data_IF_418804583895
#
_entry.id   IF_418804583895
#
_cell.length_a   1.000
_cell.length_b   1.000
_cell.length_c   1.000
_cell.angle_alpha   90.00
_cell.angle_beta   90.00
_cell.angle_gamma   90.00
#
_symmetry.space_group_name_H-M   'P 1'
#
loop_
_entity.id
_entity.type
_entity.pdbx_description
1 polymer ?
#
# COMPACT_ATOMS: atom_id res chain seq x y z
N UNK A 1 23.91 -2.79 -2.69
CA UNK A 1 22.93 -3.23 -2.92
C UNK A 1 22.98 -2.84 -4.33
N UNK A 2 22.47 -2.96 -5.35
CA UNK A 2 21.95 -2.43 -6.46
C UNK A 2 21.32 -1.10 -6.56
N UNK A 3 22.45 0.12 -7.07
CA UNK A 3 21.72 0.97 -7.26
C UNK A 3 20.38 0.88 -7.83
N UNK A 4 18.87 0.80 -6.96
CA UNK A 4 17.77 1.27 -7.60
C UNK A 4 17.18 2.62 -8.42
N UNK A 5 17.49 2.48 -9.29
CA UNK A 5 16.85 3.56 -10.16
C UNK A 5 15.53 3.98 -9.98
N UNK A 6 15.36 5.22 -9.48
CA UNK A 6 14.18 6.16 -9.17
C UNK A 6 14.00 6.93 -10.48
N UNK A 7 12.33 6.69 -10.98
CA UNK A 7 12.03 8.02 -11.85
C UNK A 7 10.58 8.13 -11.46
N UNK A 8 10.61 9.66 -12.21
CA UNK A 8 9.85 10.89 -11.68
C UNK A 8 8.79 10.86 -13.20
N UNK A 9 8.00 10.38 -13.62
CA UNK A 9 7.31 10.27 -15.02
C UNK A 9 6.74 12.03 -14.30
N UNK A 10 6.79 12.70 -15.31
CA UNK A 10 6.02 14.29 -15.11
C UNK A 10 5.10 14.57 -15.96
N UNK A 11 3.71 14.99 -15.64
CA UNK A 11 3.30 16.12 -16.69
C UNK A 11 3.94 17.04 -17.64
N UNK A 12 3.96 16.94 -19.14
CA UNK A 12 4.77 18.17 -19.76
C UNK A 12 4.58 19.49 -19.08
N UNK A 13 3.38 19.77 -18.31
CA UNK A 13 2.67 21.21 -18.31
C UNK A 13 3.51 21.58 -16.69
N UNK A 14 4.42 20.69 -16.23
CA UNK A 14 5.22 21.14 -14.96
C UNK A 14 6.62 22.29 -15.79
N UNK A 15 7.13 21.67 -16.91
CA UNK A 15 8.20 22.61 -17.49
C UNK A 15 7.93 23.45 -19.27
N UNK A 16 6.70 22.92 -19.44
CA UNK A 16 6.18 23.36 -20.73
C UNK A 16 4.58 23.65 -20.60
N UNK A 17 4.45 25.13 -20.91
CA UNK A 17 2.97 25.15 -20.71
C UNK A 17 2.43 24.91 -22.34
N UNK A 18 0.44 24.72 -22.48
CA UNK A 18 -0.34 24.38 -23.32
C UNK A 18 0.75 23.98 -24.33
N UNK A 19 1.29 25.35 -24.91
CA UNK A 19 1.95 25.25 -25.78
C UNK A 19 3.16 24.77 -26.57
N UNK A 20 3.60 24.04 -25.69
CA UNK A 20 5.06 23.42 -25.22
C UNK A 20 6.06 24.43 -25.66
N UNK A 21 6.05 25.39 -24.89
CA UNK A 21 7.15 26.34 -24.18
C UNK A 21 7.62 26.35 -23.11
N UNK A 22 8.95 26.26 -22.65
CA UNK A 22 9.78 25.65 -21.90
C UNK A 22 9.25 26.98 -21.01
N UNK A 23 9.01 26.86 -19.40
CA UNK A 23 8.44 27.99 -18.05
C UNK A 23 10.00 27.34 -17.73
N UNK A 24 11.23 28.49 -17.70
CA UNK A 24 12.55 28.50 -17.74
C UNK A 24 12.77 28.28 -16.10
N UNK A 25 11.63 29.57 -14.90
CA UNK A 25 11.40 29.15 -13.94
C UNK A 25 11.37 28.18 -13.27
N UNK A 26 10.34 26.71 -13.87
CA UNK A 26 10.71 25.60 -13.27
C UNK A 26 11.24 24.70 -13.23
N UNK A 27 12.77 25.08 -13.98
CA UNK A 27 13.46 23.81 -14.13
C UNK A 27 14.66 23.43 -12.97
N UNK A 28 14.21 24.59 -12.25
CA UNK A 28 14.40 23.79 -10.53
C UNK A 28 14.16 22.63 -9.92
N UNK A 29 13.06 22.49 -10.55
CA UNK A 29 12.51 20.89 -10.30
C UNK A 29 13.48 20.12 -10.49
N UNK A 30 14.18 20.05 -11.67
CA UNK A 30 14.60 19.06 -12.38
C UNK A 30 16.45 18.51 -11.30
N UNK A 31 16.50 19.79 -11.00
CA UNK A 31 17.72 19.79 -10.17
C UNK A 31 17.33 19.17 -8.65
N UNK A 32 16.37 19.57 -8.35
CA UNK A 32 15.42 19.18 -6.91
C UNK A 32 15.41 17.60 -6.76
N UNK A 33 15.54 16.78 -8.46
CA UNK A 33 15.19 15.40 -8.00
C UNK A 33 16.32 15.10 -7.91
N UNK A 34 17.30 15.63 -9.08
CA UNK A 34 18.59 15.18 -9.73
C UNK A 34 19.63 14.87 -8.57
N UNK A 35 19.34 16.11 -7.92
CA UNK A 35 20.03 15.89 -6.06
C UNK A 35 19.73 15.09 -4.91
N UNK A 36 18.32 14.49 -5.70
CA UNK A 36 17.81 12.88 -4.56
C UNK A 36 18.49 11.91 -5.43
N UNK A 37 19.36 11.59 -6.60
CA UNK A 37 19.29 10.64 -7.56
C UNK A 37 18.36 10.25 -7.57
N UNK A 38 16.82 10.97 -8.52
CA UNK A 38 15.45 10.28 -8.74
C UNK A 38 16.08 11.60 -10.42
N UNK A 39 15.61 10.49 -11.31
CA UNK A 39 15.61 10.74 -12.83
C UNK A 39 14.08 10.84 -13.02
N UNK A 40 14.49 12.46 -13.89
CA UNK A 40 12.98 12.51 -14.52
C UNK A 40 12.61 12.22 -15.70
N UNK A 41 11.67 12.15 -15.97
CA UNK A 41 11.05 12.05 -17.38
C UNK A 41 9.59 12.72 -17.73
N UNK A 42 9.61 12.94 -18.92
CA UNK A 42 8.35 14.13 -18.84
C UNK A 42 7.56 13.34 -20.21
N UNK A 43 6.46 13.46 -19.55
CA UNK A 43 5.31 12.70 -20.81
C UNK A 43 4.80 13.41 -21.22
N UNK A 44 4.74 13.38 -22.62
CA UNK A 44 4.22 14.52 -23.85
C UNK A 44 4.06 13.07 -25.30
N UNK A 45 3.03 14.24 -25.96
CA UNK A 45 2.78 13.49 -27.50
C UNK A 45 4.44 13.36 -28.03
N UNK A 46 4.79 12.38 -28.39
CA UNK A 46 5.67 12.06 -29.31
C UNK A 46 6.18 13.16 -30.82
N UNK A 47 4.83 13.97 -31.11
CA UNK A 47 4.73 14.64 -32.20
C UNK A 47 5.68 16.32 -31.68
N UNK A 48 5.57 16.09 -30.53
CA UNK A 48 6.17 18.06 -29.63
C UNK A 48 7.23 17.23 -29.24
N UNK A 49 7.77 16.11 -29.00
CA UNK A 49 8.57 15.69 -28.14
C UNK A 49 10.23 16.83 -29.00
N UNK A 50 10.46 16.51 -29.68
CA UNK A 50 11.64 17.05 -31.02
C UNK A 50 11.41 18.69 -30.36
N UNK A 51 10.65 19.53 -30.43
CA UNK A 51 10.27 20.96 -30.79
C UNK A 51 10.36 21.57 -28.82
N UNK A 52 10.03 20.73 -27.56
CA UNK A 52 10.52 20.59 -26.32
C UNK A 52 11.39 20.39 -26.29
N UNK A 53 12.75 19.24 -26.87
CA UNK A 53 14.29 18.88 -26.31
C UNK A 53 14.47 20.63 -26.68
N UNK A 54 14.83 20.94 -27.91
CA UNK A 54 15.26 22.20 -28.77
C UNK A 54 15.01 23.17 -27.78
N UNK A 55 14.39 23.57 -26.83
CA UNK A 55 14.36 24.43 -26.12
C UNK A 55 14.85 24.36 -24.64
N UNK A 56 15.23 22.80 -24.07
CA UNK A 56 16.13 22.96 -22.95
C UNK A 56 17.66 23.22 -23.08
N UNK A 57 17.62 23.88 -21.99
CA UNK A 57 19.30 24.44 -21.83
C UNK A 57 20.14 23.42 -21.61
N UNK A 58 21.86 23.47 -22.07
CA UNK A 58 22.74 22.14 -22.40
C UNK A 58 22.79 21.50 -21.35
N UNK A 59 22.88 22.45 -19.83
CA UNK A 59 23.55 21.84 -18.90
C UNK A 59 22.03 20.47 -18.05
N UNK A 60 20.57 21.12 -18.63
CA UNK A 60 19.51 20.07 -18.59
C UNK A 60 19.46 19.05 -19.37
N UNK A 61 19.92 18.85 -20.91
CA UNK A 61 19.78 17.68 -21.83
C UNK A 61 20.06 16.83 -21.49
N UNK A 62 21.05 16.37 -20.41
CA UNK A 62 21.43 14.48 -19.88
C UNK A 62 20.68 14.83 -18.67
N UNK A 63 19.77 15.74 -18.12
CA UNK A 63 19.34 15.05 -16.78
C UNK A 63 17.56 15.08 -17.20
N UNK A 64 17.11 15.19 -18.02
CA UNK A 64 15.57 15.33 -18.40
C UNK A 64 15.53 14.23 -19.75
N UNK A 65 15.22 12.90 -19.35
CA UNK A 65 13.92 11.91 -20.66
C UNK A 65 12.69 12.27 -20.84
N UNK A 66 12.57 12.10 -22.28
CA UNK A 66 10.86 11.99 -22.74
C UNK A 66 10.17 10.58 -23.11
N UNK A 67 9.26 10.25 -22.19
CA UNK A 67 8.22 9.43 -22.24
C UNK A 67 7.37 10.00 -23.33
N UNK A 68 6.74 9.07 -24.39
CA UNK A 68 5.45 9.11 -24.66
C UNK A 68 4.45 7.87 -24.09
N UNK A 69 3.42 8.01 -24.97
CA UNK A 69 2.50 7.26 -24.33
C UNK A 69 1.51 6.06 -25.27
N UNK A 70 2.71 5.64 -25.95
CA UNK A 70 2.79 4.37 -27.24
C UNK A 70 3.02 3.26 -26.29
N UNK A 71 1.85 1.87 -27.19
CA UNK A 71 2.32 1.20 -26.19
C UNK A 71 3.58 1.02 -25.85
N UNK A 72 4.78 0.87 -26.85
CA UNK A 72 5.88 0.18 -26.90
C UNK A 72 6.66 0.76 -25.70
N UNK A 73 6.37 2.21 -25.55
CA UNK A 73 7.06 2.57 -24.15
C UNK A 73 6.24 2.16 -23.12
N UNK A 74 4.94 2.15 -23.15
CA UNK A 74 4.12 1.80 -22.16
C UNK A 74 4.68 0.29 -21.26
N UNK A 75 5.47 -0.58 -22.45
CA UNK A 75 5.34 -1.98 -22.23
C UNK A 75 6.97 -2.37 -21.50
N UNK A 76 8.16 -1.03 -22.14
CA UNK A 76 9.25 -0.82 -21.50
C UNK A 76 9.33 -0.49 -20.29
N UNK A 77 8.50 0.33 -19.75
CA UNK A 77 8.46 0.95 -18.24
C UNK A 77 7.95 -0.05 -16.92
N UNK A 78 7.22 -0.90 -18.31
CA UNK A 78 6.61 -1.97 -16.89
C UNK A 78 7.87 -3.28 -16.91
N UNK A 79 8.68 -3.05 -18.18
CA UNK A 79 9.59 -3.97 -18.11
C UNK A 79 10.77 -3.47 -17.18
N UNK A 80 11.04 -2.23 -16.66
CA UNK A 80 11.74 -1.53 -16.24
C UNK A 80 11.43 -2.25 -14.66
N UNK A 81 9.85 -1.80 -14.58
CA UNK A 81 9.41 -1.96 -12.94
C UNK A 81 9.54 -3.40 -12.40
N UNK A 82 9.19 -4.38 -13.51
CA UNK A 82 9.95 -5.72 -12.92
C UNK A 82 11.40 -6.13 -12.92
N UNK A 83 12.34 -5.57 -13.30
CA UNK A 83 13.87 -5.20 -12.78
C UNK A 83 13.89 -4.30 -11.84
N UNK A 84 12.79 -4.17 -10.88
CA UNK A 84 13.55 -3.20 -9.77
C UNK A 84 13.41 -2.25 -9.82
N UNK A 85 12.71 -1.47 -10.68
CA UNK A 85 13.01 0.32 -10.66
C UNK A 85 11.48 0.52 -10.32
N UNK A 86 11.90 1.79 -8.94
CA UNK A 86 10.89 2.45 -8.61
C UNK A 86 10.17 3.31 -9.49
N UNK A 87 9.28 3.63 -10.35
CA UNK A 87 8.85 4.11 -10.78
C UNK A 87 7.21 4.49 -10.73
N UNK A 88 7.12 6.30 -10.44
CA UNK A 88 5.68 6.79 -10.30
C UNK A 88 5.47 7.67 -11.16
N UNK A 89 4.55 8.34 -11.23
CA UNK A 89 3.81 9.35 -12.00
C UNK A 89 3.42 10.66 -11.23
N UNK A 90 3.79 12.31 -11.80
CA UNK A 90 3.24 13.13 -11.33
C UNK A 90 2.29 14.16 -12.25
N UNK A 91 1.11 13.80 -12.28
CA UNK A 91 -0.35 14.11 -13.19
C UNK A 91 -0.71 15.12 -13.02
N UNK A 92 -1.22 15.97 -14.19
CA UNK A 92 -1.94 16.68 -14.24
C UNK A 92 -3.27 17.13 -14.95
N UNK A 93 -3.11 15.77 -16.15
CA UNK A 93 -4.04 15.84 -17.64
C UNK A 93 -4.71 14.48 -17.17
N UNK A 94 -5.51 14.28 -17.65
CA UNK A 94 -6.75 12.73 -17.36
C UNK A 94 -5.80 11.58 -18.59
N UNK A 95 -4.71 12.12 -19.60
CA UNK A 95 -3.32 11.31 -20.35
C UNK A 95 -2.53 10.89 -19.09
N UNK A 96 -2.32 11.40 -18.26
CA UNK A 96 -1.16 11.18 -17.29
C UNK A 96 -1.83 10.11 -16.20
N UNK A 97 -2.54 10.07 -15.75
CA UNK A 97 -3.81 9.37 -15.11
C UNK A 97 -3.71 7.97 -16.06
N UNK A 98 -4.66 8.60 -17.27
CA UNK A 98 -4.58 6.41 -18.13
C UNK A 98 -3.00 5.91 -18.27
N UNK A 99 -1.93 6.89 -18.25
CA UNK A 99 -0.58 6.12 -18.36
C UNK A 99 -0.31 5.58 -17.45
N UNK A 100 -0.41 6.09 -16.51
CA UNK A 100 0.27 5.58 -14.77
C UNK A 100 -0.46 4.30 -14.98
N UNK A 101 -1.73 3.90 -15.18
CA UNK A 101 -2.93 2.99 -15.14
C UNK A 101 -2.54 1.87 -15.87
N UNK A 102 -2.47 2.21 -16.63
CA UNK A 102 -1.86 1.18 -17.93
C UNK A 102 -0.77 0.93 -17.58
N UNK A 103 0.03 1.46 -17.20
CA UNK A 103 1.57 1.25 -16.69
C UNK A 103 1.93 0.42 -15.20
N UNK A 104 0.71 0.65 -14.49
CA UNK A 104 0.45 0.06 -13.37
C UNK A 104 1.53 0.77 -12.14
N UNK A 105 1.43 1.87 -12.11
CA UNK A 105 2.41 2.76 -11.30
C UNK A 105 1.16 3.73 -10.18
N UNK A 106 2.28 4.60 -9.26
CA UNK A 106 1.54 5.03 -8.44
C UNK A 106 1.23 6.16 -9.35
N UNK A 107 0.40 7.11 -9.33
CA UNK A 107 0.08 8.55 -9.19
C UNK A 107 0.00 9.63 -8.18
N UNK A 108 0.45 10.70 -8.64
CA UNK A 108 0.36 11.69 -7.38
C UNK A 108 -0.44 12.81 -7.88
N UNK A 109 -0.91 13.34 -7.38
CA UNK A 109 -2.17 14.66 -7.42
C UNK A 109 -1.53 15.77 -6.55
N UNK A 110 -0.93 16.42 -7.72
CA UNK A 110 0.23 18.00 -7.19
C UNK A 110 -0.92 18.82 -6.86
N UNK A 111 -2.31 18.34 -6.80
CA UNK A 111 -3.60 19.74 -6.36
C UNK A 111 -3.24 21.01 -5.44
N UNK A 112 -3.00 20.54 -4.51
CA UNK A 112 -2.55 20.71 -2.89
C UNK A 112 -0.75 22.08 -3.48
N UNK A 113 -0.29 21.26 -4.05
CA UNK A 113 1.28 22.20 -4.33
C UNK A 113 0.80 23.25 -4.92
N UNK A 114 0.33 23.29 -6.20
CA UNK A 114 0.07 24.73 -7.41
C UNK A 114 -1.23 25.47 -7.09
N UNK A 115 -0.70 26.35 -6.44
CA UNK A 115 -1.82 26.81 -6.15
C UNK A 115 -2.21 28.29 -6.88
N UNK A 116 -2.62 27.75 -8.22
CA UNK A 116 -3.51 28.75 -9.32
C UNK A 116 -4.17 27.46 -9.76
N UNK A 117 -5.21 27.87 -10.01
CA UNK A 117 -6.35 27.41 -11.36
C UNK A 117 -5.61 26.49 -12.43
N UNK A 118 -4.91 25.61 -12.60
CA UNK A 118 -4.12 24.58 -13.72
C UNK A 118 -5.59 23.62 -12.98
N UNK A 119 -5.99 23.51 -14.26
CA UNK A 119 -7.61 22.77 -14.64
C UNK A 119 -6.71 21.19 -14.06
N UNK A 120 -6.35 20.67 -13.63
CA UNK A 120 -5.76 19.25 -12.84
C UNK A 120 -7.27 18.61 -12.90
N UNK A 121 -7.13 17.46 -14.15
CA UNK A 121 -7.96 16.53 -14.28
C UNK A 121 -8.79 15.54 -13.27
N UNK A 122 -9.95 16.04 -13.18
CA UNK A 122 -10.66 14.77 -12.42
C UNK A 122 -10.49 13.69 -11.97
N UNK A 123 -9.92 13.18 -13.15
CA UNK A 123 -9.00 12.06 -13.00
C UNK A 123 -7.76 11.85 -11.86
N UNK A 124 -6.81 12.53 -12.16
CA UNK A 124 -5.75 12.93 -11.27
C UNK A 124 -6.23 13.03 -9.68
N UNK A 125 -7.08 13.86 -9.68
CA UNK A 125 -8.24 14.14 -8.31
C UNK A 125 -8.32 13.05 -7.43
N UNK A 126 -9.06 12.17 -8.62
CA UNK A 126 -9.67 10.95 -7.88
C UNK A 126 -9.10 9.83 -7.71
N UNK A 127 -8.00 9.46 -7.96
CA UNK A 127 -7.23 8.60 -7.90
C UNK A 127 -5.80 9.04 -7.67
N UNK A 128 -5.06 10.19 -7.70
CA UNK A 128 -3.78 10.41 -7.52
C UNK A 128 -3.91 10.36 -6.01
N UNK A 129 -2.46 10.03 -5.52
CA UNK A 129 -2.24 10.32 -4.03
C UNK A 129 -1.85 11.80 -3.78
N UNK A 130 -2.52 12.49 -2.66
CA UNK A 130 -2.04 14.15 -2.71
C UNK A 130 -1.33 14.03 -2.08
N UNK A 131 -0.42 15.44 -2.75
CA UNK A 131 0.65 15.72 -2.35
C UNK A 131 0.73 17.13 -2.12
N UNK A 132 1.49 17.93 -1.06
CA UNK A 132 1.70 19.38 -0.90
C UNK A 132 3.30 19.66 -1.38
N UNK A 133 4.24 18.93 -1.86
CA UNK A 133 5.25 19.49 -2.36
C UNK A 133 5.66 18.08 -2.78
N UNK A 134 7.19 18.49 -3.98
CA UNK A 134 7.66 17.58 -4.46
C UNK A 134 8.64 16.93 -3.58
N UNK A 135 8.95 17.32 -2.15
CA UNK A 135 9.51 16.51 -1.03
C UNK A 135 9.01 15.14 -0.71
N UNK A 136 7.01 15.49 -0.36
CA UNK A 136 7.00 13.79 -0.53
C UNK A 136 7.26 13.37 -1.37
N UNK A 137 7.12 13.28 -2.70
CA UNK A 137 7.69 12.78 -3.67
C UNK A 137 9.01 11.54 -3.31
N UNK A 138 9.76 12.38 -2.66
CA UNK A 138 11.07 12.01 -2.60
C UNK A 138 10.71 11.18 -1.25
N UNK A 139 10.03 11.16 -0.22
CA UNK A 139 9.97 10.87 0.87
C UNK A 139 9.01 9.38 0.74
N UNK A 140 8.51 9.51 -0.30
CA UNK A 140 7.88 8.23 -0.73
C UNK A 140 8.81 7.15 -1.13
N UNK A 141 9.71 7.79 -2.25
CA UNK A 141 10.80 6.70 -2.73
C UNK A 141 11.53 6.52 -1.68
N UNK A 142 12.19 7.17 -0.54
CA UNK A 142 12.94 6.79 0.30
C UNK A 142 11.83 5.62 1.20
N UNK A 143 10.98 6.02 1.93
CA UNK A 143 10.06 4.92 2.46
C UNK A 143 10.14 3.61 1.37
N UNK A 144 9.94 3.65 0.43
CA UNK A 144 9.97 2.24 -0.63
C UNK A 144 11.55 1.69 -0.18
N UNK A 145 12.76 2.49 -0.14
CA UNK A 145 14.03 1.71 0.08
C UNK A 145 14.04 1.20 1.09
N UNK A 146 13.34 1.88 2.40
CA UNK A 146 13.57 1.08 4.05
C UNK A 146 13.08 0.09 3.82
N UNK A 147 12.05 -0.64 3.03
CA UNK A 147 11.49 -1.92 3.35
C UNK A 147 12.59 -2.94 2.90
N UNK A 148 13.20 -3.98 3.54
CA UNK A 148 14.16 -4.61 3.66
C UNK A 148 13.47 -5.96 4.03
N UNK A 149 12.59 -6.39 4.68
CA UNK A 149 11.99 -7.64 5.05
C UNK A 149 10.93 -7.66 6.27
N UNK A 150 9.87 -8.18 6.38
CA UNK A 150 8.73 -8.25 6.90
C UNK A 150 9.18 -8.43 8.36
N UNK A 151 8.47 -8.19 9.61
CA UNK A 151 8.59 -8.61 11.10
C UNK A 151 8.02 -9.73 11.07
N UNK A 152 6.84 -10.34 10.51
CA UNK A 152 6.38 -11.58 10.58
C UNK A 152 6.00 -12.36 9.40
N UNK A 153 6.38 -13.20 9.51
CA UNK A 153 5.94 -14.58 8.53
C UNK A 153 5.63 -15.80 8.42
N UNK A 154 4.26 -16.04 8.33
CA UNK A 154 4.00 -17.78 7.85
C UNK A 154 2.95 -18.14 6.87
N UNK A 155 3.53 -19.01 6.80
CA UNK A 155 2.92 -19.59 5.40
C UNK A 155 2.11 -21.06 6.13
N UNK A 156 0.97 -21.30 5.49
CA UNK A 156 0.32 -22.56 6.07
C UNK A 156 0.18 -23.20 4.67
N UNK A 157 0.67 -24.52 4.10
CA UNK A 157 0.50 -24.78 2.50
C UNK A 157 0.29 -23.61 2.20
N UNK A 158 0.10 -24.27 0.62
CA UNK A 158 -0.28 -23.55 -0.43
C UNK A 158 -1.95 -22.45 0.00
N UNK A 159 -1.96 -23.12 1.20
CA UNK A 159 -3.64 -22.26 0.88
C UNK A 159 -3.90 -20.86 2.35
N UNK A 160 -2.98 -20.41 3.33
CA UNK A 160 -2.89 -19.30 3.72
C UNK A 160 -1.37 -18.64 3.81
N UNK A 161 -1.57 -17.80 4.21
CA UNK A 161 -0.45 -16.68 4.90
C UNK A 161 -0.74 -15.45 5.42
N UNK A 162 0.07 -15.27 6.71
CA UNK A 162 -0.11 -13.99 7.73
C UNK A 162 1.56 -13.17 7.34
N UNK A 163 1.78 -12.62 6.71
CA UNK A 163 2.87 -11.00 7.02
C UNK A 163 2.39 -9.93 8.11
N UNK A 164 3.38 -9.39 8.25
CA UNK A 164 3.87 -8.58 9.10
C UNK A 164 4.97 -7.29 8.84
N UNK A 165 4.75 -6.19 8.38
CA UNK A 165 5.67 -5.46 7.81
C UNK A 165 6.57 -5.11 8.73
N UNK A 166 5.94 -4.32 9.58
CA UNK A 166 6.84 -3.86 11.11
C UNK A 166 6.44 -4.29 12.56
N UNK A 167 7.17 -4.68 13.16
CA UNK A 167 6.84 -5.15 14.80
C UNK A 167 6.55 -3.66 15.22
N UNK A 168 4.80 -3.42 15.74
CA UNK A 168 4.36 -2.64 16.62
C UNK A 168 4.93 -2.59 17.74
N UNK A 169 5.64 -3.35 18.29
CA UNK A 169 5.78 -3.33 20.15
C UNK A 169 6.00 -1.98 20.53
N UNK A 170 5.78 -1.31 21.31
CA UNK A 170 6.46 0.45 21.87
C UNK A 170 6.99 -0.04 23.32
N UNK A 171 6.57 -0.69 23.83
CA UNK A 171 7.01 -1.38 25.45
C UNK A 171 8.65 -1.46 25.52
N UNK A 172 9.32 -1.13 26.40
CA UNK A 172 10.90 -1.14 26.68
C UNK A 172 11.42 -1.26 25.10
N UNK A 173 10.91 -0.53 24.08
CA UNK A 173 12.19 0.48 23.21
C UNK A 173 12.39 1.50 23.59
N UNK A 174 13.55 1.65 22.30
CA UNK A 174 14.14 3.01 22.87
C UNK A 174 13.28 4.02 22.16
N UNK A 175 13.36 5.27 22.57
CA UNK A 175 12.29 6.47 22.75
C UNK A 175 12.40 6.81 21.43
N UNK A 176 12.84 6.21 20.66
CA UNK A 176 12.62 7.06 18.67
C UNK A 176 11.91 6.14 18.32
N UNK A 177 12.40 4.74 18.54
CA UNK A 177 12.00 4.08 18.07
C UNK A 177 10.30 3.78 18.25
N UNK A 178 9.79 3.81 19.71
CA UNK A 178 8.57 4.34 20.07
C UNK A 178 7.90 5.24 19.41
N UNK A 179 8.55 6.31 19.22
CA UNK A 179 7.98 7.33 18.81
C UNK A 179 6.92 7.03 17.49
N UNK A 180 8.47 7.08 16.62
CA UNK A 180 7.99 6.51 15.12
C UNK A 180 6.40 5.29 14.83
N UNK A 181 6.42 4.81 15.64
CA UNK A 181 5.65 3.56 15.85
C UNK A 181 4.68 3.75 16.41
N UNK A 182 4.39 5.14 17.46
CA UNK A 182 3.13 5.79 18.11
C UNK A 182 2.56 6.67 16.63
N UNK A 183 3.75 7.45 15.99
CA UNK A 183 3.11 8.53 14.63
C UNK A 183 2.15 7.45 13.16
N UNK A 184 2.91 6.36 13.57
CA UNK A 184 2.06 4.89 12.48
C UNK A 184 1.01 4.72 12.77
N UNK A 185 1.01 4.25 14.13
CA UNK A 185 -0.58 3.92 15.02
C UNK A 185 -1.14 5.28 14.69
N UNK A 186 -0.92 6.32 15.01
CA UNK A 186 -1.50 7.53 15.15
C UNK A 186 -2.65 7.43 13.83
N UNK A 187 -1.30 7.30 12.77
CA UNK A 187 -1.98 7.82 11.63
C UNK A 187 -2.85 6.91 10.69
N UNK A 188 -2.76 5.09 11.35
CA UNK A 188 -3.49 4.36 10.65
C UNK A 188 -4.83 4.13 11.46
N UNK A 189 -4.68 4.59 12.83
CA UNK A 189 -6.57 4.75 13.90
C UNK A 189 -7.00 6.24 13.66
N UNK A 190 -6.24 7.20 13.27
CA UNK A 190 -6.99 8.52 12.78
C UNK A 190 -7.59 8.71 11.80
N UNK A 191 -8.79 9.83 12.30
CA UNK A 191 -9.92 10.00 11.37
C UNK A 191 -9.31 10.58 10.39
N UNK A 192 -10.03 11.25 9.29
CA UNK A 192 -9.77 12.29 8.21
C UNK A 192 -8.72 13.37 8.92
N UNK A 193 -9.34 13.86 10.06
CA UNK A 193 -8.89 14.96 10.70
C UNK A 193 -7.88 15.35 11.11
N UNK A 194 -7.50 13.97 11.29
CA UNK A 194 -6.89 13.80 12.42
C UNK A 194 -5.09 13.10 12.08
N UNK A 195 -5.11 12.47 10.72
CA UNK A 195 -4.21 11.55 10.25
C UNK A 195 -3.32 12.86 9.28
N UNK A 196 -1.89 12.85 8.99
CA UNK A 196 -0.94 13.48 8.64
C UNK A 196 -1.01 12.73 7.58
N UNK A 197 -1.73 13.36 5.91
CA UNK A 197 -1.28 12.79 4.61
C UNK A 197 0.14 12.41 4.40
N UNK A 198 0.90 12.78 4.63
CA UNK A 198 2.42 12.28 4.24
C UNK A 198 2.80 11.19 5.12
N UNK A 199 2.42 11.04 5.89
CA UNK A 199 2.60 9.27 7.28
C UNK A 199 2.27 8.53 6.43
N UNK A 200 0.56 8.43 5.87
CA UNK A 200 -0.44 7.63 4.64
C UNK A 200 0.52 7.42 3.55
N UNK A 201 1.29 8.56 2.67
CA UNK A 201 2.13 8.40 1.62
C UNK A 201 3.21 7.43 1.92
N UNK A 202 3.96 7.77 3.05
CA UNK A 202 5.50 6.83 3.55
C UNK A 202 4.27 5.27 3.30
N UNK A 203 3.51 5.34 4.75
CA UNK A 203 3.43 3.93 4.64
C UNK A 203 2.96 3.17 3.95
N UNK A 204 2.10 3.60 2.84
CA UNK A 204 1.47 3.53 1.42
C UNK A 204 3.18 2.79 0.68
N UNK A 205 3.86 3.50 0.46
CA UNK A 205 5.04 3.54 -0.26
C UNK A 205 6.10 1.68 0.33
N UNK A 206 5.99 2.20 1.69
CA UNK A 206 6.54 0.81 2.37
C UNK A 206 5.74 -0.40 2.01
N UNK A 207 4.48 -0.62 2.10
CA UNK A 207 3.62 -1.45 1.73
C UNK A 207 3.58 -1.66 0.20
N UNK A 208 3.61 -0.80 -0.92
CA UNK A 208 3.67 -0.89 -2.41
C UNK A 208 5.45 -1.85 -2.65
N UNK A 209 5.99 -1.39 -2.09
CA UNK A 209 7.67 -2.14 -1.89
C UNK A 209 6.78 -3.91 -1.09
N UNK A 210 6.51 -4.45 -0.26
CA UNK A 210 6.50 -5.76 -0.25
C UNK A 210 5.24 -6.21 -1.07
N UNK A 211 4.02 -5.53 -1.30
CA UNK A 211 3.25 -6.29 -2.25
C UNK A 211 3.90 -6.54 -4.18
N UNK A 212 5.00 -5.27 -4.42
CA UNK A 212 5.17 -5.34 -5.77
C UNK A 212 6.79 -6.01 -6.19
N UNK A 213 7.01 -6.44 -5.05
CA UNK A 213 8.80 -6.77 -4.68
C UNK A 213 8.81 -8.66 -4.66
N UNK A 214 7.29 -8.63 -3.73
CA UNK A 214 7.71 -10.45 -3.06
C UNK A 214 6.40 -11.10 -4.26
N UNK A 215 6.38 -11.88 -4.83
CA UNK A 215 6.25 -13.02 -6.01
C UNK A 215 4.93 -13.67 -5.21
N UNK A 216 4.81 -13.37 -3.62
CA UNK A 216 3.71 -14.20 -3.03
C UNK A 216 2.82 -12.89 -3.40
N UNK A 217 2.55 -12.07 -3.57
CA UNK A 217 1.21 -11.22 -4.50
C UNK A 217 1.04 -11.02 -5.75
N UNK A 218 1.67 -11.84 -6.56
CA UNK A 218 1.39 -11.71 -8.25
C UNK A 218 0.20 -12.52 -8.44
N UNK A 219 -0.06 -13.43 -7.82
CA UNK A 219 -1.42 -14.36 -8.05
C UNK A 219 -2.66 -13.57 -7.67
N UNK A 220 -2.47 -12.25 -6.30
CA UNK A 220 -3.74 -12.32 -5.87
C UNK A 220 -4.81 -11.72 -6.86
N UNK A 221 -5.94 -12.19 -7.10
CA UNK A 221 -7.39 -11.69 -7.72
C UNK A 221 -7.75 -10.60 -7.03
N UNK A 222 -7.96 -10.33 -5.82
CA UNK A 222 -9.00 -9.87 -5.03
C UNK A 222 -8.27 -9.40 -3.42
N UNK A 223 -8.28 -7.99 -3.25
CA UNK A 223 -7.82 -7.36 -2.69
C UNK A 223 -8.98 -6.84 -1.30
N UNK A 224 -9.46 -7.09 0.04
CA UNK A 224 -10.22 -6.49 1.25
C UNK A 224 -9.49 -5.84 2.21
N UNK A 225 -10.11 -5.23 2.85
CA UNK A 225 -9.76 -5.17 4.02
C UNK A 225 -10.03 -5.85 5.27
N UNK A 226 -9.61 -5.89 6.32
CA UNK A 226 -10.42 -6.35 7.80
C UNK A 226 -11.41 -5.24 8.51
N UNK A 227 -12.48 -4.98 8.47
CA UNK A 227 -13.16 -4.42 8.35
C UNK A 227 -13.28 -3.85 10.50
N UNK A 228 -12.85 -2.17 10.63
CA UNK A 228 -13.33 -1.80 12.27
C UNK A 228 -14.18 -2.27 12.74
N UNK A 229 -14.06 -2.07 14.22
CA UNK A 229 -15.09 -2.51 14.84
C UNK A 229 -16.33 -1.40 14.76
N UNK A 230 -16.54 -0.74 14.31
CA UNK A 230 -17.52 0.23 13.89
C UNK A 230 -18.05 -0.49 12.68
N UNK A 231 -19.21 -0.89 12.13
CA UNK A 231 -19.63 -0.77 11.13
C UNK A 231 -19.82 0.33 10.03
N UNK A 232 -20.35 1.42 10.63
CA UNK A 232 -20.39 2.53 9.63
C UNK A 232 -18.64 3.65 9.29
N UNK A 233 -18.05 2.51 9.80
CA UNK A 233 -16.36 3.42 9.52
C UNK A 233 -16.25 2.88 8.43
N UNK A 234 -16.43 3.31 7.28
CA UNK A 234 -15.64 2.82 5.74
C UNK A 234 -14.68 3.52 5.39
N UNK A 235 -14.40 4.62 5.88
CA UNK A 235 -13.18 5.58 5.11
C UNK A 235 -12.24 5.40 6.02
N UNK A 236 -11.65 4.12 6.54
CA UNK A 236 -10.79 4.03 7.37
C UNK A 236 -9.21 4.46 6.73
N UNK A 237 -8.04 4.73 6.80
CA UNK A 237 -6.50 4.73 6.34
C UNK A 237 -6.04 3.31 5.64
N UNK A 238 -6.58 2.41 6.42
CA UNK A 238 -6.54 0.92 5.88
C UNK A 238 -7.46 0.67 4.64
N UNK A 239 -8.74 1.59 4.59
CA UNK A 239 -9.25 1.63 2.77
C UNK A 239 -8.66 2.06 1.97
N UNK A 240 -8.26 3.50 2.20
CA UNK A 240 -7.37 4.35 1.52
C UNK A 240 -6.12 3.31 0.93
N UNK A 241 -4.98 2.92 1.40
CA UNK A 241 -3.86 2.39 1.42
C UNK A 241 -4.13 0.58 0.45
N UNK A 242 -5.02 0.14 0.79
CA UNK A 242 -5.83 -1.19 -0.43
C UNK A 242 -6.20 -0.64 -1.52
N UNK A 243 -6.61 0.05 -1.12
CA UNK A 243 -7.61 0.75 -2.96
C UNK A 243 -6.13 1.52 -3.75
N UNK A 244 -4.90 2.04 -3.00
CA UNK A 244 -3.91 2.17 -3.82
C UNK A 244 -3.51 1.12 -3.97
N UNK A 245 -3.10 0.53 -3.33
CA UNK A 245 -2.35 -1.16 -3.92
C UNK A 245 -3.38 -1.80 -4.56
N UNK A 246 -4.62 -2.04 -4.82
CA UNK A 246 -5.19 -2.41 -5.30
C UNK A 246 -5.47 -1.79 -7.30
N UNK A 247 -5.18 -0.91 -6.90
CA UNK A 247 -4.97 0.01 -8.51
C UNK A 247 -4.08 -0.15 -9.41
N UNK A 248 -2.88 0.09 -8.10
CA UNK A 248 -1.46 -0.26 -8.61
C UNK A 248 -1.23 -1.52 -9.49
N UNK A 249 -1.68 -3.06 -8.52
CA UNK A 249 -1.59 -4.19 -8.76
C UNK A 249 -2.81 -4.66 -9.87
N UNK A 250 -3.83 -3.86 -10.25
CA UNK A 250 -4.97 -3.89 -11.22
C UNK A 250 -5.75 -5.37 -10.34
N UNK A 251 -5.74 -5.27 -9.22
CA UNK A 251 -6.43 -6.26 -8.77
C UNK A 251 -7.98 -6.29 -8.28
N UNK A 252 -8.73 -6.93 -7.99
CA UNK A 252 -10.36 -6.92 -8.04
C UNK A 252 -10.37 -6.76 -6.12
N UNK A 253 -12.07 -6.67 -6.04
CA UNK A 253 -12.98 -6.51 -6.73
C UNK A 253 -12.65 -4.75 -7.26
N UNK A 254 -13.19 -4.24 -8.43
CA UNK A 254 -12.69 -3.01 -8.97
C UNK A 254 -14.16 -2.01 -8.62
N UNK A 255 -15.20 -2.94 -8.20
CA UNK A 255 -16.67 -2.00 -7.59
C UNK A 255 -17.15 -2.82 -6.91
N UNK A 256 -18.06 -2.08 -5.91
CA UNK A 256 -19.05 -2.92 -5.23
C UNK A 256 -18.01 -2.28 -3.76
N UNK A 257 -18.84 -3.46 -3.10
CA UNK A 257 -18.73 -3.16 -1.13
C UNK A 257 -17.16 -4.12 -0.69
N UNK A 258 -16.91 -3.69 0.25
CA UNK A 258 -15.36 -4.77 0.91
C UNK A 258 -15.89 -5.96 0.96
N UNK A 259 -15.07 -7.16 0.99
CA UNK A 259 -15.08 -8.15 1.01
C UNK A 259 -15.61 -8.79 2.36
N UNK A 260 -14.82 -8.36 3.18
CA UNK A 260 -15.61 -8.46 4.72
C UNK A 260 -16.42 -7.65 5.11
N UNK A 261 -17.69 -7.61 5.70
CA UNK A 261 -18.14 -6.52 6.49
C UNK A 261 -19.01 -6.89 7.41
N UNK A 262 -19.14 -6.11 8.64
CA UNK A 262 -19.82 -5.76 9.69
C UNK A 262 -21.10 -5.93 9.70
N UNK A 263 -21.89 -6.76 9.84
CA UNK A 263 -23.59 -6.71 9.90
C UNK A 263 -23.87 -6.63 11.55
N UNK A 264 -23.40 -6.13 12.51
CA UNK A 264 -23.25 -5.87 13.97
C UNK A 264 -22.17 -5.11 14.50
N UNK A 265 -22.47 -4.18 15.03
CA UNK A 265 -21.06 -3.24 15.74
C UNK A 265 -20.56 -4.52 16.91
N UNK A 266 -19.46 -4.34 16.95
CA UNK A 266 -18.51 -5.04 17.87
C UNK A 266 -18.21 -3.86 19.27
N UNK A 267 -18.53 -4.62 20.78
CA UNK A 267 -18.40 -4.37 21.47
C UNK A 267 -16.62 -3.53 21.90
N UNK A 268 -16.35 -2.83 22.20
CA UNK A 268 -14.73 -1.98 22.31
C UNK A 268 -13.82 -3.39 23.21
N UNK A 269 -12.63 -3.58 22.55
CA UNK A 269 -11.92 -4.78 23.14
C UNK A 269 -11.25 -4.31 24.14
N UNK A 270 -11.60 -3.26 25.00
CA UNK A 270 -11.16 -3.04 25.97
C UNK A 270 -11.74 -3.47 26.81
N UNK A 271 -12.18 -4.57 27.29
CA UNK A 271 -12.55 -5.45 28.50
C UNK A 271 -11.62 -6.51 28.69
N UNK A 272 -10.87 -6.26 30.22
CA UNK A 272 -9.76 -7.09 30.90
C UNK A 272 -8.96 -8.38 29.64
N UNK A 273 -7.78 -7.86 29.27
CA UNK A 273 -6.99 -9.41 28.85
C UNK A 273 -7.60 -10.65 28.61
N UNK A 274 -7.72 -11.20 29.93
CA UNK A 274 -7.90 -12.52 30.06
C UNK A 274 -9.54 -12.89 29.48
N UNK A 275 -10.62 -12.21 29.27
CA UNK A 275 -11.93 -12.22 28.33
C UNK A 275 -11.94 -12.34 26.92
N UNK A 276 -10.71 -11.70 26.43
CA UNK A 276 -10.08 -11.53 25.05
C UNK A 276 -9.25 -12.72 24.26
N UNK A 277 -8.32 -13.18 25.55
CA UNK A 277 -7.94 -14.63 24.91
C UNK A 277 -8.93 -15.97 24.77
N UNK A 278 -9.98 -15.91 25.68
CA UNK A 278 -11.09 -16.52 25.59
C UNK A 278 -12.49 -16.52 24.72
N UNK A 279 -12.53 -15.49 24.04
CA UNK A 279 -13.29 -15.77 22.23
C UNK A 279 -12.74 -15.48 21.79
N UNK A 280 -11.47 -16.01 21.30
CA UNK A 280 -10.63 -16.06 20.07
C UNK A 280 -11.52 -15.72 18.86
N UNK A 281 -11.68 -16.39 17.91
CA UNK A 281 -12.31 -16.29 16.59
C UNK A 281 -14.30 -15.84 16.62
N UNK A 282 -14.57 -16.42 17.98
CA UNK A 282 -16.04 -16.40 17.66
C UNK A 282 -16.65 -15.28 17.68
N UNK A 283 -15.89 -14.05 18.31
CA UNK A 283 -16.75 -12.18 18.07
C UNK A 283 -16.53 -11.22 16.80
N UNK A 284 -15.70 -12.24 16.20
CA UNK A 284 -15.62 -11.63 14.84
C UNK A 284 -16.68 -12.63 13.95
N UNK A 285 -16.44 -13.95 14.22
CA UNK A 285 -17.69 -14.81 13.70
C UNK A 285 -19.17 -13.99 14.03
N UNK A 286 -19.89 -13.51 15.01
CA UNK A 286 -21.08 -12.88 15.36
C UNK A 286 -21.20 -12.01 14.73
N UNK A 287 -20.31 -11.22 14.12
CA UNK A 287 -20.47 -9.84 13.71
C UNK A 287 -19.85 -9.88 12.15
N UNK A 288 -19.15 -10.41 11.81
CA UNK A 288 -18.54 -10.74 10.53
C UNK A 288 -18.75 -11.35 9.41
N UNK A 289 -19.31 -11.12 8.33
CA UNK A 289 -19.58 -11.93 7.32
C UNK A 289 -18.85 -11.59 5.53
N UNK A 290 -19.14 -12.22 4.97
CA UNK A 290 -18.67 -11.83 3.61
C UNK A 290 -19.59 -11.44 3.22
N UNK A 291 -19.47 -10.29 2.26
CA UNK A 291 -20.17 -9.65 1.57
C UNK A 291 -21.61 -10.59 0.55
N UNK A 292 -22.47 -10.60 0.89
CA UNK A 292 -23.37 -11.38 -0.06
C UNK A 292 -23.22 -11.14 -1.71
N UNK A 293 -22.67 -9.76 -2.19
CA UNK A 293 -22.47 -9.86 -3.36
C UNK A 293 -21.48 -10.28 -4.12
N UNK A 294 -20.47 -10.67 -2.83
CA UNK A 294 -18.96 -11.24 -3.40
C UNK A 294 -19.07 -12.74 -3.24
N UNK A 295 -19.79 -13.44 -2.51
CA UNK A 295 -19.67 -14.74 -1.96
C UNK A 295 -19.82 -15.70 -3.29
N UNK A 296 -20.47 -15.57 -3.75
CA UNK A 296 -20.01 -16.31 -5.16
C UNK A 296 -18.75 -15.74 -5.85
N UNK A 297 -18.44 -15.24 -5.98
CA UNK A 297 -17.08 -14.58 -6.86
C UNK A 297 -16.10 -14.82 -6.07
N UNK A 298 -15.77 -15.47 -4.61
CA UNK A 298 -14.47 -15.68 -4.20
C UNK A 298 -14.52 -16.97 -4.46
N UNK A 299 -14.80 -17.95 -4.94
CA UNK A 299 -14.74 -19.16 -4.99
C UNK A 299 -13.72 -19.11 -6.50
N UNK A 300 -12.33 -19.93 -5.99
CA UNK A 300 -10.89 -20.54 -6.64
C UNK A 300 -10.13 -19.32 -6.76
N UNK A 301 -10.56 -17.83 -6.02
CA UNK A 301 -9.45 -16.89 -5.65
C UNK A 301 -8.79 -17.05 -4.75
N UNK A 302 -7.96 -16.90 -5.16
CA UNK A 302 -6.38 -16.09 -4.08
C UNK A 302 -6.81 -14.27 -3.52
N UNK A 303 -6.88 -14.22 -2.04
CA UNK A 303 -7.03 -13.12 -1.53
C UNK A 303 -6.76 -12.61 -0.55
N UNK A 304 -6.17 -11.20 -0.76
CA UNK A 304 -5.35 -10.43 0.00
C UNK A 304 -6.12 -9.71 0.95
N UNK A 305 -6.15 -9.70 2.75
CA UNK A 305 -6.61 -8.86 3.19
C UNK A 305 -5.79 -8.05 3.88
N UNK A 306 -5.58 -6.89 3.83
CA UNK A 306 -5.29 -5.87 4.66
C UNK A 306 -6.02 -5.50 5.79
N UNK A 307 -5.19 -5.11 6.86
CA UNK A 307 -5.05 -4.92 7.87
C UNK A 307 -4.36 -4.03 8.57
N UNK A 308 -4.59 -2.77 9.46
CA UNK A 308 -3.75 -2.50 10.57
C UNK A 308 -2.46 -2.96 11.16
N UNK A 309 -2.82 -3.18 12.69
CA UNK A 309 -2.06 -4.17 13.27
C UNK A 309 -2.88 -5.65 13.82
N UNK A 310 -1.84 -6.41 14.01
CA UNK A 310 -2.32 -7.51 14.57
C UNK A 310 -1.66 -8.18 15.95
N UNK A 311 -2.27 -9.28 16.73
CA UNK A 311 -1.55 -9.53 17.90
C UNK A 311 -1.61 -11.18 17.63
N UNK A 312 -2.35 -11.39 18.38
CA UNK A 312 -2.19 -13.10 18.51
C UNK A 312 -2.58 -13.73 17.21
N UNK A 313 -3.04 -12.82 15.95
CA UNK A 313 -3.57 -13.85 15.09
C UNK A 313 -5.21 -13.86 14.43
N UNK A 314 -5.78 -13.62 15.72
CA UNK A 314 -7.39 -14.35 15.88
C UNK A 314 -8.00 -13.35 14.66
N UNK A 315 -8.32 -12.26 14.09
CA UNK A 315 -8.47 -11.00 12.74
C UNK A 315 -8.04 -12.09 11.74
N UNK A 316 -6.71 -12.42 11.71
CA UNK A 316 -6.11 -13.24 10.56
C UNK A 316 -6.95 -14.75 10.47
N UNK A 317 -7.04 -15.01 11.55
CA UNK A 317 -7.81 -16.55 11.37
C UNK A 317 -9.25 -16.64 11.27
N UNK A 318 -10.17 -15.39 11.07
CA UNK A 318 -11.05 -15.28 11.57
C UNK A 318 -11.49 -15.24 9.93
N UNK A 319 -10.57 -14.49 9.25
CA UNK A 319 -10.54 -14.32 7.87
C UNK A 319 -10.51 -15.24 6.47
N UNK A 320 -9.15 -15.89 7.38
CA UNK A 320 -9.54 -17.53 6.98
C UNK A 320 -10.04 -18.61 6.86
N UNK A 321 -11.13 -18.76 8.20
CA UNK A 321 -11.81 -19.67 7.60
C UNK A 321 -12.87 -18.99 7.27
N UNK A 322 -13.65 -18.09 7.04
CA UNK A 322 -14.81 -17.58 6.44
C UNK A 322 -14.23 -17.35 5.03
N UNK A 323 -13.09 -17.14 4.58
CA UNK A 323 -12.87 -17.45 2.86
C UNK A 323 -12.63 -18.37 2.60
N UNK A 324 -11.98 -19.12 2.99
CA UNK A 324 -11.61 -20.43 2.89
C UNK A 324 -13.06 -21.51 3.10
N UNK A 325 -13.65 -21.38 3.61
CA UNK A 325 -15.07 -21.86 3.90
C UNK A 325 -16.18 -21.90 2.72
N UNK A 326 -16.15 -20.18 2.22
CA UNK A 326 -16.69 -19.70 0.87
C UNK A 326 -15.83 -20.30 -0.52
N UNK A 327 -14.77 -21.23 -0.34
CA UNK A 327 -14.06 -21.63 -1.31
C UNK A 327 -13.10 -20.62 -2.03
N UNK A 328 -12.50 -19.96 -1.32
CA UNK A 328 -11.19 -19.25 -1.97
C UNK A 328 -10.14 -20.46 -2.04
N UNK A 329 -9.47 -19.96 -2.83
CA UNK A 329 -8.09 -20.87 -3.53
C UNK A 329 -6.94 -20.61 -1.80
N UNK A 330 -6.96 -19.36 -2.13
CA UNK A 330 -5.52 -19.07 -0.75
C UNK A 330 -6.56 -17.64 -0.02
N UNK A 331 -5.58 -17.24 0.59
CA UNK A 331 -6.06 -16.36 1.52
C UNK A 331 -4.63 -15.99 1.75
N UNK A 332 -4.41 -14.78 2.08
CA UNK A 332 -3.10 -13.95 2.19
C UNK A 332 -3.33 -12.77 3.19
N UNK A 333 -3.35 -12.73 4.61
CA UNK A 333 -3.69 -11.72 5.53
C UNK A 333 -2.95 -10.76 5.78
N UNK A 334 -2.57 -9.50 5.45
CA UNK A 334 -0.92 -8.69 5.25
C UNK A 334 -1.41 -7.31 6.08
N UNK A 335 -0.74 -7.33 7.32
CA UNK A 335 -0.80 -6.02 8.21
C UNK A 335 0.28 -5.47 8.54
N UNK A 336 0.18 -3.93 8.21
CA UNK A 336 1.16 -2.84 8.38
C UNK A 336 1.91 -3.00 9.80
N UNK A 337 1.58 -3.24 11.00
CA UNK A 337 2.39 -4.24 12.16
C UNK A 337 2.06 -5.02 12.73
N UNK A 338 2.51 -5.62 14.15
CA UNK A 338 2.14 -6.72 14.49
C UNK A 338 2.87 -6.79 16.12
N UNK A 339 1.78 -6.53 16.79
CA UNK A 339 1.97 -6.88 18.19
C UNK A 339 2.37 -8.26 19.24
N UNK A 340 3.80 -8.23 19.52
CA UNK A 340 4.24 -9.57 20.23
C UNK A 340 4.81 -10.89 18.99
N UNK A 341 5.30 -11.63 19.21
CA UNK A 341 5.86 -12.55 18.49
C UNK A 341 4.70 -13.99 18.14
N UNK A 342 4.25 -13.88 19.13
CA UNK A 342 3.29 -15.18 19.30
C UNK A 342 1.87 -15.06 18.16
N UNK A 343 1.72 -16.07 17.72
CA UNK A 343 0.43 -16.44 16.62
C UNK A 343 -0.11 -17.68 16.92
N UNK A 344 -1.72 -17.65 17.11
CA UNK A 344 -2.47 -19.09 17.46
C UNK A 344 -3.06 -19.60 16.02
N UNK A 345 -2.85 -20.13 15.95
CA UNK A 345 -3.73 -21.42 14.18
C UNK A 345 -4.65 -21.91 15.24
N UNK A 346 -5.50 -21.38 14.49
CA UNK A 346 -7.43 -22.07 15.29
C UNK A 346 -7.67 -23.33 14.26
N UNK A 347 -8.69 -23.85 14.90
CA UNK A 347 -9.32 -24.82 14.14
C UNK A 347 -10.74 -24.48 14.84
N UNK A 348 -11.53 -24.31 13.56
CA UNK A 348 -12.99 -24.32 13.94
C UNK A 348 -13.94 -25.46 12.62
N UNK A 349 -14.92 -25.72 12.78
CA UNK A 349 -15.88 -26.00 11.72
C UNK A 349 -17.16 -25.19 11.58
N UNK A 350 -17.51 -24.90 10.54
CA UNK A 350 -18.02 -23.56 9.73
C UNK A 350 -18.97 -24.26 9.18
N UNK A 351 -20.34 -24.17 9.70
CA UNK A 351 -21.56 -24.70 8.69
C UNK A 351 -22.69 -23.26 8.65
N UNK A 352 -23.38 -23.11 7.77
CA UNK A 352 -23.97 -22.17 7.31
C UNK A 352 -24.72 -21.29 8.70
N UNK A 353 -25.29 -22.06 9.46
CA UNK A 353 -25.92 -21.68 10.70
C UNK A 353 -25.11 -21.40 12.26
N UNK A 354 -23.76 -22.19 12.19
CA UNK A 354 -23.11 -22.09 13.42
C UNK A 354 -21.65 -22.33 13.08
N UNK A 355 -20.54 -22.06 14.19
CA UNK A 355 -19.35 -22.33 14.55
C UNK A 355 -18.95 -22.75 15.65
N UNK A 356 -17.89 -23.88 15.74
CA UNK A 356 -17.63 -24.58 16.79
C UNK A 356 -16.45 -24.50 17.08
N UNK A 357 -15.60 -24.21 17.54
CA UNK A 357 -14.44 -23.71 18.17
C UNK A 357 -13.85 -25.67 18.62
N UNK A 358 -13.06 -25.90 17.60
CA UNK A 358 -12.14 -27.90 17.76
C UNK A 358 -10.82 -27.68 18.81
N UNK A 359 -10.26 -26.81 18.56
CA UNK A 359 -8.60 -26.21 18.89
C UNK A 359 -7.68 -25.28 18.52
N UNK A 360 -7.23 -24.82 19.03
CA UNK A 360 -5.78 -24.12 19.32
C UNK A 360 -4.64 -24.43 19.21
N UNK A 361 -3.36 -24.13 17.99
CA UNK A 361 -2.23 -24.56 18.24
C UNK A 361 -1.15 -23.16 18.14
N UNK A 362 -0.36 -22.46 19.34
CA UNK A 362 0.96 -21.88 18.82
C UNK A 362 1.73 -22.03 17.96
N UNK A 363 1.61 -21.42 16.81
CA UNK A 363 2.51 -21.51 15.65
C UNK A 363 4.01 -21.06 16.24
N UNK A 364 4.95 -22.12 16.26
CA UNK A 364 6.32 -22.20 16.64
C UNK A 364 7.20 -21.83 15.03
N UNK A 365 7.00 -21.46 14.38
CA UNK A 365 7.51 -21.41 13.08
C UNK A 365 7.68 -22.84 12.32
N UNK A 366 8.85 -22.37 11.35
CA UNK A 366 9.96 -23.75 10.79
C UNK A 366 10.77 -24.01 12.07
N UNK A 367 11.29 -25.50 11.34
CA UNK A 367 12.39 -26.28 12.20
C UNK A 367 13.75 -25.30 12.45
N UNK A 368 13.39 -24.10 12.16
CA UNK A 368 14.66 -22.99 12.87
C UNK A 368 13.86 -22.19 13.75
N UNK A 369 13.29 -22.25 13.63
CA UNK A 369 11.99 -20.90 15.02
C UNK A 369 12.13 -19.63 14.19
N UNK A 370 12.25 -19.43 13.11
CA UNK A 370 12.13 -18.40 12.68
C UNK A 370 10.93 -18.22 11.63
N UNK A 371 10.04 -17.45 12.39
CA UNK A 371 8.89 -16.99 11.88
C UNK A 371 8.63 -14.98 12.44
N UNK A 372 9.33 -14.28 12.92
CA UNK A 372 9.72 -13.10 13.25
C UNK A 372 10.85 -12.66 13.18
N UNK A 373 11.32 -11.64 12.48
CA UNK A 373 12.36 -10.82 12.70
C UNK A 373 12.86 -10.01 13.63
N UNK A 374 13.54 -10.18 14.59
CA UNK A 374 14.06 -9.74 15.89
C UNK A 374 14.62 -8.02 15.01
N UNK A 375 15.23 -8.13 14.34
CA UNK A 375 16.23 -6.73 13.78
C UNK A 375 15.07 -6.26 12.80
N UNK A 376 13.96 -6.51 12.74
CA UNK A 376 13.04 -5.41 12.05
C UNK A 376 12.84 -3.69 12.74
N UNK A 377 13.35 -4.04 13.93
CA UNK A 377 13.52 -2.44 14.46
C UNK A 377 14.30 -1.72 14.26
N UNK A 378 15.36 -2.37 13.36
CA UNK A 378 16.64 -1.53 12.85
C UNK A 378 15.75 -0.52 11.16
N UNK A 379 14.67 -1.37 10.98
CA UNK A 379 14.40 -0.76 9.79
C UNK A 379 13.44 0.49 10.11
N UNK A 380 12.68 0.24 10.87
CA UNK A 380 12.17 1.91 11.72
C UNK A 380 12.72 2.95 12.00
N UNK A 381 13.96 2.42 12.76
CA UNK A 381 14.85 3.68 12.67
C UNK A 381 15.02 4.58 11.47
N UNK A 382 14.98 3.87 10.17
CA UNK A 382 15.31 4.43 9.24
C UNK A 382 14.33 5.74 8.72
N UNK A 383 13.08 5.50 9.08
CA UNK A 383 12.03 6.29 9.29
C UNK A 383 12.08 7.68 9.99
N UNK A 384 13.21 7.76 10.91
CA UNK A 384 13.14 8.99 11.47
C UNK A 384 13.42 10.61 10.42
N UNK A 385 14.14 10.36 9.47
CA UNK A 385 14.14 11.29 9.06
C UNK A 385 13.13 11.82 7.89
N UNK A 386 12.21 10.76 7.91
CA UNK A 386 10.37 10.94 7.36
C UNK A 386 9.27 11.45 8.01
N UNK A 387 9.66 11.20 9.58
CA UNK A 387 8.51 11.35 10.35
C UNK A 387 8.30 13.15 11.83
#
# INVERSE_FOLDING_TARGET
>A
MPIMNKVVIMSKLFLFNSDNQLIQDNLWIVDFFADQEIEIAILARSASVRTMKNQIPENFENKIAFVDRNPQTKKAIIELKNKGIVVAVIGLVDEDAIFAFNCKLPLFNPEKMINQRSNISEKVKKYGLPVIDFQNVVDCFKAFDVHQGNYFEMHINDQYSVMSLNNANTFYRPEEEARIKEIFEANLKGNEFSRDQRILLILLFHLINEVTTNSYYQDVDYWGTFPSSNPSNTETSISFLKEAVRVIVSGGPRTGPEILIRHTAMKSKHSSGLSRLQQKCNRDFETLKINDSLVDRIKGKVICIIDDYITNGYSAEAAKHLLLSAGAKKVIFLSIGKFGSKYFLTNYDLNEASYEFIGEELFQGNSRGNFYDKYNDNEILNFTDLV
#
